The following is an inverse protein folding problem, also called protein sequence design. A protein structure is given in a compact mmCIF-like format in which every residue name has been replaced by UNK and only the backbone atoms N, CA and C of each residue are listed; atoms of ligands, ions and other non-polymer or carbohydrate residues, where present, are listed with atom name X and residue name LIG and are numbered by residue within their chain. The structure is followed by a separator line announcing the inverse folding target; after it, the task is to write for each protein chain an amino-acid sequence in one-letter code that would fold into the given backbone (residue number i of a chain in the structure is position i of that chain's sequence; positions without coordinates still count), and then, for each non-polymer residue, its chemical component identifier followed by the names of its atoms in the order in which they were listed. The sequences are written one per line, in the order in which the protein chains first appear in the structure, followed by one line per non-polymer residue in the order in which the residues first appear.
data_IF_890976472780
#
_entry.id   IF_890976472780
#
_cell.length_a   1.000
_cell.length_b   1.000
_cell.length_c   1.000
_cell.angle_alpha   90.00
_cell.angle_beta   90.00
_cell.angle_gamma   90.00
#
_symmetry.space_group_name_H-M   'P 1'
#
loop_
_entity.id
_entity.type
_entity.pdbx_description
1 polymer ?
#
# COMPACT_ATOMS: atom_id res chain seq x y z
N UNK A 1 0.33 2.94 -11.61
CA UNK A 1 1.83 2.16 -10.87
C UNK A 1 1.23 2.01 -9.00
N UNK A 2 1.23 0.45 -8.63
CA UNK A 2 0.65 0.53 -7.61
C UNK A 2 1.72 0.30 -6.66
N UNK A 3 1.67 0.22 -5.18
CA UNK A 3 3.11 -0.08 -4.30
C UNK A 3 2.45 -0.61 -3.04
N UNK A 4 2.96 -1.59 -2.43
CA UNK A 4 1.99 -2.52 -1.51
C UNK A 4 3.89 -3.11 -0.61
N UNK A 5 2.96 -3.59 0.44
CA UNK A 5 4.44 -4.28 1.24
C UNK A 5 3.99 -6.03 0.66
N UNK A 6 5.78 -6.04 0.12
CA UNK A 6 5.94 -7.62 0.15
C UNK A 6 6.73 -8.58 0.95
N UNK A 7 6.02 -9.56 1.59
CA UNK A 7 6.59 -10.33 2.74
C UNK A 7 7.62 -11.49 1.26
N UNK A 8 8.61 -11.26 1.30
CA UNK A 8 10.07 -12.40 0.71
C UNK A 8 9.64 -13.35 1.93
N UNK A 9 9.64 -13.34 3.26
CA UNK A 9 9.63 -14.07 4.34
C UNK A 9 8.95 -13.47 5.46
N UNK A 10 7.37 -13.86 5.49
CA UNK A 10 6.19 -13.66 6.17
C UNK A 10 6.36 -13.54 7.91
N UNK A 11 6.19 -12.80 8.54
CA UNK A 11 7.05 -12.27 9.78
C UNK A 11 8.22 -12.11 10.20
N UNK A 12 9.55 -12.02 9.05
CA UNK A 12 10.94 -11.97 8.72
C UNK A 12 10.91 -10.76 7.96
N UNK A 13 11.26 -11.06 6.78
CA UNK A 13 11.90 -10.29 5.88
C UNK A 13 10.58 -10.01 5.11
N UNK A 14 10.60 -8.17 5.29
CA UNK A 14 9.37 -7.34 4.21
C UNK A 14 10.29 -6.15 3.46
N UNK A 15 9.48 -6.41 2.20
CA UNK A 15 10.03 -5.42 1.42
C UNK A 15 9.06 -4.39 0.74
N UNK A 16 9.56 -3.52 -0.11
CA UNK A 16 7.85 -2.73 -0.85
C UNK A 16 8.10 -3.63 -2.37
N UNK A 17 6.96 -3.76 -2.84
CA UNK A 17 6.75 -4.44 -4.20
C UNK A 17 6.09 -3.12 -5.47
N UNK A 18 6.78 -2.39 -5.81
CA UNK A 18 6.23 -1.91 -7.60
C UNK A 18 5.16 -2.91 -8.33
N UNK A 19 4.09 -1.93 -9.17
CA UNK A 19 3.23 -3.43 -9.64
C UNK A 19 3.30 -2.22 -11.08
N UNK A 20 3.09 -2.45 -12.31
CA UNK A 20 3.02 -1.57 -13.40
C UNK A 20 1.25 -1.98 -13.59
N UNK A 21 0.98 -2.07 -14.77
CA UNK A 21 -0.49 -2.06 -15.30
C UNK A 21 -0.97 -3.94 -14.76
N UNK A 22 0.25 -4.37 -15.00
CA UNK A 22 -0.17 -6.17 -14.62
C UNK A 22 0.69 -6.73 -13.84
N UNK A 23 1.86 -6.47 -13.76
CA UNK A 23 3.29 -7.22 -13.73
C UNK A 23 3.66 -6.04 -12.48
N UNK A 24 4.71 -6.87 -11.47
CA UNK A 24 5.40 -6.31 -10.27
C UNK A 24 6.67 -6.19 -11.79
N UNK A 25 6.82 -4.73 -11.29
CA UNK A 25 8.33 -4.19 -12.09
C UNK A 25 9.30 -3.50 -10.73
N UNK A 26 8.87 -3.86 -9.89
CA UNK A 26 10.71 -3.75 -8.86
C UNK A 26 9.96 -4.55 -7.35
N UNK A 27 11.51 -5.00 -6.70
CA UNK A 27 11.34 -5.04 -5.91
C UNK A 27 12.11 -3.79 -4.80
N UNK A 28 11.40 -3.61 -3.83
CA UNK A 28 12.35 -2.17 -3.20
C UNK A 28 13.24 -3.12 -1.63
N UNK A 29 14.43 -2.62 -1.25
CA UNK A 29 15.56 -2.84 -0.59
C UNK A 29 14.54 -3.27 0.65
N UNK A 30 13.58 -2.53 1.09
CA UNK A 30 12.88 -2.50 2.42
C UNK A 30 11.78 -2.07 2.31
N UNK A 31 10.77 -1.99 3.13
CA UNK A 31 9.50 -1.10 3.27
C UNK A 31 9.52 0.62 3.48
N UNK A 32 11.13 0.70 3.68
CA UNK A 32 10.81 2.18 4.07
C UNK A 32 10.47 3.37 2.65
N UNK A 33 10.90 4.49 3.58
CA UNK A 33 10.33 6.19 2.82
C UNK A 33 11.04 6.08 1.50
N UNK A 34 12.57 5.49 2.21
CA UNK A 34 13.94 6.25 2.02
C UNK A 34 14.28 5.17 0.19
N UNK A 35 13.60 3.54 0.76
CA UNK A 35 13.70 2.80 -0.52
C UNK A 35 12.65 3.21 -1.44
N UNK A 36 11.83 3.85 -1.37
CA UNK A 36 10.72 4.25 -2.08
C UNK A 36 11.53 5.42 -2.98
N UNK A 37 11.89 6.42 -2.11
CA UNK A 37 12.58 7.42 -2.74
C UNK A 37 13.39 7.29 -4.14
N UNK A 38 14.65 6.61 -3.61
CA UNK A 38 15.49 5.58 -3.63
C UNK A 38 15.07 5.22 -5.88
N UNK A 39 14.00 4.92 -5.36
CA UNK A 39 12.78 4.26 -6.78
C UNK A 39 12.64 5.62 -7.43
N UNK A 40 11.77 6.26 -7.21
CA UNK A 40 10.80 7.38 -7.42
C UNK A 40 11.80 8.61 -8.08
N UNK A 41 13.37 8.95 -7.83
CA UNK A 41 14.23 9.60 -8.21
C UNK A 41 14.31 9.21 -10.16
N UNK A 42 14.39 8.40 -9.84
CA UNK A 42 14.79 7.26 -11.48
C UNK A 42 13.08 6.95 -12.35
N UNK A 43 12.10 7.18 -11.68
CA UNK A 43 10.65 7.20 -11.88
C UNK A 43 10.20 8.62 -11.83
N UNK A 44 10.55 9.70 -12.37
CA UNK A 44 9.23 11.03 -12.19
C UNK A 44 8.32 11.24 -13.51
N UNK A 45 8.35 9.94 -14.28
CA UNK A 45 7.22 9.87 -15.31
C UNK A 45 6.09 9.37 -14.56
N UNK A 46 5.76 8.91 -13.64
CA UNK A 46 4.61 8.47 -12.89
C UNK A 46 3.37 9.13 -12.83
N UNK A 47 2.39 9.33 -13.29
CA UNK A 47 1.24 10.02 -12.67
C UNK A 47 0.54 10.19 -11.92
N UNK A 48 0.23 8.35 -11.96
CA UNK A 48 -0.67 7.91 -10.90
C UNK A 48 -0.52 6.71 -10.22
N UNK A 49 -0.59 6.70 -8.66
CA UNK A 49 0.01 6.28 -7.72
C UNK A 49 -1.17 5.01 -6.80
N UNK A 50 -1.30 4.04 -7.03
CA UNK A 50 -2.29 3.32 -6.17
C UNK A 50 -1.43 2.72 -5.10
N UNK A 51 -1.96 3.29 -4.20
CA UNK A 51 -0.85 2.51 -2.64
C UNK A 51 -1.63 2.73 -1.45
N UNK A 52 -1.16 1.55 -0.75
CA UNK A 52 -1.51 1.33 1.02
C UNK A 52 -1.51 2.57 1.45
N UNK A 53 -2.26 2.43 2.94
CA UNK A 53 -2.01 3.39 3.33
C UNK A 53 -1.34 4.25 4.48
N UNK A 54 0.10 3.05 4.29
CA UNK A 54 1.36 3.56 4.76
C UNK A 54 1.98 4.78 4.82
N UNK A 55 1.92 5.50 6.05
CA UNK A 55 2.56 6.81 5.97
C UNK A 55 4.05 7.22 5.76
N UNK A 56 4.67 6.13 5.34
CA UNK A 56 6.18 6.17 4.80
C UNK A 56 6.27 6.53 3.15
N UNK A 57 5.16 5.63 2.70
CA UNK A 57 5.25 5.73 1.57
C UNK A 57 4.17 7.45 0.83
N UNK A 58 2.89 8.04 1.73
CA UNK A 58 2.73 8.76 1.51
C UNK A 58 3.77 10.15 1.90
N UNK A 59 4.80 10.25 2.42
CA UNK A 59 5.69 11.26 2.67
C UNK A 59 6.94 10.94 1.80
N UNK A 60 6.80 10.16 1.09
CA UNK A 60 7.80 9.86 0.62
C UNK A 60 7.66 10.42 -1.16
N UNK A 61 6.27 9.88 -1.52
CA UNK A 61 5.58 10.47 -2.90
C UNK A 61 5.61 11.83 -3.04
N UNK A 62 5.26 12.39 -1.93
CA UNK A 62 5.18 14.21 -1.59
C UNK A 62 6.71 14.47 -1.82
N UNK A 63 7.25 14.46 -0.94
CA UNK A 63 9.08 14.23 -1.33
C UNK A 63 9.36 14.62 -2.78
N UNK A 64 8.81 13.34 -3.30
CA UNK A 64 10.49 13.08 -4.85
C UNK A 64 8.99 13.43 -5.91
N UNK A 65 8.15 13.28 -6.14
CA UNK A 65 6.73 13.61 -6.83
C UNK A 65 5.76 14.12 -6.47
N UNK A 66 5.54 15.31 -6.17
CA UNK A 66 4.44 15.59 -5.37
C UNK A 66 3.31 16.23 -6.27
N UNK A 67 3.46 15.94 -7.54
CA UNK A 67 2.36 16.41 -8.59
C UNK A 67 1.72 14.79 -8.70
N UNK A 68 2.11 13.54 -8.27
CA UNK A 68 1.47 12.36 -8.50
C UNK A 68 0.31 12.34 -7.84
N UNK A 69 -0.98 11.69 -8.81
CA UNK A 69 -1.94 11.57 -7.97
C UNK A 69 -2.50 10.11 -7.03
N UNK A 70 -2.09 10.43 -6.22
CA UNK A 70 -2.52 9.04 -4.99
C UNK A 70 -3.92 8.47 -4.81
N UNK A 71 -4.06 7.27 -5.56
CA UNK A 71 -5.34 6.72 -5.40
C UNK A 71 -5.00 5.55 -3.86
N UNK A 72 -6.19 5.34 -2.99
CA UNK A 72 -5.69 4.47 -2.18
C UNK A 72 -6.27 3.13 -2.71
N UNK A 73 -5.67 2.11 -2.41
CA UNK A 73 -6.06 0.87 -2.69
C UNK A 73 -7.24 0.26 -1.70
N UNK A 74 -8.04 -0.38 -3.50
CA UNK A 74 -9.58 -0.94 -2.75
C UNK A 74 -9.42 -2.01 -1.65
N UNK A 75 -8.66 -2.92 -1.94
CA UNK A 75 -8.46 -4.00 -0.91
C UNK A 75 -8.57 -3.17 0.68
N UNK A 76 -7.25 -2.78 0.67
CA UNK A 76 -7.60 -2.26 2.40
C UNK A 76 -8.45 -1.34 2.24
N UNK A 77 -9.45 -0.58 1.58
CA UNK A 77 -10.37 0.36 2.07
C UNK A 77 -11.48 -0.93 2.76
N UNK A 78 -11.92 -1.85 1.32
CA UNK A 78 -12.78 -2.51 2.04
C UNK A 78 -12.34 -4.11 3.26
N UNK A 79 -11.07 -4.55 3.04
CA UNK A 79 -10.91 -5.01 4.46
C UNK A 79 -10.55 -4.71 5.61
N UNK A 80 -9.77 -3.19 5.46
CA UNK A 80 -10.48 -2.01 7.13
C UNK A 80 -12.11 -2.35 7.58
N UNK A 81 -13.00 -1.97 6.37
CA UNK A 81 -13.99 -1.74 6.39
C UNK A 81 -14.80 -3.56 6.98
N UNK A 82 -14.46 -4.40 6.45
CA UNK A 82 -15.17 -5.50 6.68
C UNK A 82 -14.69 -6.11 8.27
N UNK A 83 -13.40 -5.93 8.74
CA UNK A 83 -12.40 -6.28 9.78
C UNK A 83 -13.04 -5.86 10.74
N UNK A 84 -13.54 -4.68 10.87
CA UNK A 84 -14.66 -3.25 11.59
C UNK A 84 -15.61 -3.99 11.76
N UNK A 85 -16.16 -4.17 10.91
CA UNK A 85 -17.98 -4.28 10.77
C UNK A 85 -18.62 -6.21 11.20
N UNK A 86 -17.51 -6.74 10.48
CA UNK A 86 -17.57 -8.48 10.93
C UNK A 86 -18.31 -8.77 12.84
N UNK A 87 -17.30 -8.05 13.17
CA UNK A 87 -17.12 -8.25 15.13
C UNK A 87 -18.66 -7.94 15.01
N UNK A 88 -19.14 -6.57 15.13
CA UNK A 88 -20.38 -6.07 15.67
C UNK A 88 -21.21 -6.74 15.14
N UNK A 89 -21.47 -7.45 13.71
CA UNK A 89 -22.85 -8.00 13.31
C UNK A 89 -22.82 -9.61 13.76
N UNK A 90 -21.60 -9.98 14.52
CA UNK A 90 -21.26 -11.12 15.01
C UNK A 90 -22.29 -11.06 16.41
N UNK A 91 -21.81 -9.88 17.11
CA UNK A 91 -22.33 -9.26 18.67
C UNK A 91 -24.34 -9.22 18.31
N UNK A 92 -24.69 -8.88 17.27
CA UNK A 92 -25.80 -8.17 17.06
C UNK A 92 -26.49 -9.67 17.18
N UNK A 93 -25.92 -10.93 16.55
CA UNK A 93 -26.57 -11.97 15.58
C UNK A 93 -26.84 -12.82 17.63
N UNK A 94 -25.95 -12.44 18.03
CA UNK A 94 -25.43 -13.46 19.20
C UNK A 94 -26.54 -12.97 20.08
N UNK A 95 -27.01 -11.94 20.60
CA UNK A 95 -27.95 -10.94 21.30
C UNK A 95 -29.36 -11.11 20.80
N UNK A 96 -29.78 -11.55 19.49
CA UNK A 96 -30.96 -11.99 18.87
C UNK A 96 -30.90 -13.38 19.12
N UNK A 97 -30.27 -14.12 19.45
CA UNK A 97 -30.43 -15.71 19.68
C UNK A 97 -30.71 -15.55 21.57
#
# INVERSE_FOLDING_TARGET
MGIDDFAYKKGKDYMGVVVGQMTPIALLEDRSGEALDNWLIWNPQIQYMMRDRGRCFTESINRIIPGVTQICDRFHLIKNMTDTMIPEIEKIIRQTK
#
